data_IF_744728686567
#
_entry.id   IF_744728686567
#
_cell.length_a   1.000
_cell.length_b   1.000
_cell.length_c   1.000
_cell.angle_alpha   90.00
_cell.angle_beta   90.00
_cell.angle_gamma   90.00
#
_symmetry.space_group_name_H-M   'P 1'
#
loop_
_entity.id
_entity.type
_entity.pdbx_description
1 polymer ?
#
# COMPACT_ATOMS: atom_id res chain seq x y z
N UNK A 1 15.73 -1.56 2.42
CA UNK A 1 14.33 -1.65 2.96
C UNK A 1 13.88 -3.30 1.96
N UNK A 2 13.72 -4.51 3.07
CA UNK A 2 13.44 -5.66 2.18
C UNK A 2 11.67 -5.34 1.98
N UNK A 3 11.00 -6.06 0.77
CA UNK A 3 10.31 -6.00 0.44
C UNK A 3 9.85 -7.17 1.80
N UNK A 4 8.29 -6.51 2.10
CA UNK A 4 7.38 -7.15 3.00
C UNK A 4 6.57 -8.52 1.87
N UNK A 5 6.90 -10.06 2.32
CA UNK A 5 6.35 -10.67 1.51
C UNK A 5 4.71 -11.03 1.36
N UNK A 6 4.37 -10.49 2.26
CA UNK A 6 2.72 -10.75 3.00
C UNK A 6 2.29 -9.54 2.16
N UNK A 7 2.83 -8.34 1.84
CA UNK A 7 1.68 -7.45 1.48
C UNK A 7 1.05 -7.54 0.44
N UNK A 8 -0.13 -7.36 0.15
CA UNK A 8 -1.07 -6.99 -0.60
C UNK A 8 -0.75 -6.65 -1.93
N UNK A 9 -0.90 -7.43 -3.12
CA UNK A 9 -0.24 -7.26 -4.68
C UNK A 9 -1.45 -7.69 -5.33
N UNK A 10 -1.00 -7.07 -6.66
CA UNK A 10 -2.02 -7.35 -7.97
C UNK A 10 -0.86 -7.58 -8.82
N UNK A 11 -0.81 -8.60 -9.51
CA UNK A 11 0.16 -8.38 -10.99
C UNK A 11 -0.57 -8.21 -12.66
N UNK A 12 0.10 -7.99 -13.48
CA UNK A 12 -0.86 -7.47 -14.56
C UNK A 12 0.26 -8.20 -15.45
N UNK A 13 0.13 -9.02 -16.94
CA UNK A 13 0.88 -8.83 -18.18
C UNK A 13 0.25 -8.04 -18.87
N UNK A 14 1.18 -6.84 -19.38
CA UNK A 14 0.49 -5.71 -20.07
C UNK A 14 -0.56 -4.95 -19.12
N UNK A 15 -2.00 -5.54 -20.14
CA UNK A 15 -3.04 -4.99 -19.17
C UNK A 15 -4.02 -5.97 -18.58
N UNK A 16 -3.63 -6.97 -18.56
CA UNK A 16 -4.63 -8.20 -18.35
C UNK A 16 -3.92 -8.75 -17.36
N UNK A 17 -5.39 -8.81 -16.53
CA UNK A 17 -5.32 -9.22 -15.00
C UNK A 17 -4.27 -10.47 -14.86
N UNK A 18 -3.31 -10.86 -13.85
CA UNK A 18 -3.23 -12.51 -13.78
C UNK A 18 -3.53 -13.30 -12.28
N UNK A 19 -3.17 -11.80 -10.84
CA UNK A 19 -3.83 -12.85 -9.35
C UNK A 19 -3.79 -11.43 -8.95
N UNK A 20 -4.08 -11.89 -7.65
CA UNK A 20 -4.42 -10.90 -6.66
C UNK A 20 -4.03 -11.98 -5.44
N UNK A 21 -3.32 -11.48 -4.51
CA UNK A 21 -2.97 -12.16 -3.49
C UNK A 21 -1.60 -11.48 -3.04
N UNK A 22 -0.93 -12.37 -2.12
CA UNK A 22 0.40 -11.67 -1.17
C UNK A 22 1.64 -11.23 -2.59
N UNK A 23 2.48 -10.65 -1.76
CA UNK A 23 3.44 -10.29 -2.94
C UNK A 23 3.91 -12.06 -3.71
N UNK A 24 4.53 -13.02 -2.93
CA UNK A 24 4.69 -14.16 -3.60
C UNK A 24 3.83 -14.71 -4.69
N UNK A 25 2.42 -14.83 -4.32
CA UNK A 25 1.70 -15.10 -5.09
C UNK A 25 1.97 -14.68 -6.52
N UNK A 26 1.66 -13.48 -6.19
CA UNK A 26 1.97 -12.32 -7.64
C UNK A 26 2.93 -12.00 -8.73
N UNK A 27 3.70 -12.70 -7.55
CA UNK A 27 5.33 -12.68 -8.25
C UNK A 27 5.61 -13.89 -9.22
N UNK A 28 4.97 -14.98 -8.38
CA UNK A 28 4.62 -16.55 -8.92
C UNK A 28 3.62 -16.19 -9.78
N UNK A 29 2.69 -15.96 -9.81
CA UNK A 29 1.70 -15.88 -10.98
C UNK A 29 2.41 -15.06 -12.56
N UNK A 30 2.74 -13.84 -12.23
CA UNK A 30 4.09 -13.27 -13.00
C UNK A 30 4.70 -14.17 -14.07
N UNK A 31 5.67 -15.24 -13.23
CA UNK A 31 6.25 -15.78 -13.92
C UNK A 31 6.01 -16.93 -14.20
N UNK A 32 4.55 -17.66 -13.90
CA UNK A 32 4.15 -18.72 -14.77
C UNK A 32 3.93 -18.12 -15.88
N UNK A 33 3.06 -16.73 -16.15
CA UNK A 33 2.59 -15.84 -17.36
C UNK A 33 3.70 -15.82 -18.30
N UNK A 34 4.98 -15.65 -17.76
CA UNK A 34 6.10 -15.62 -18.70
C UNK A 34 6.50 -16.60 -19.11
N UNK A 35 6.74 -17.73 -18.22
CA UNK A 35 6.66 -19.02 -18.78
C UNK A 35 5.28 -19.75 -19.84
N UNK A 36 4.72 -19.25 -19.65
CA UNK A 36 3.60 -19.46 -21.07
C UNK A 36 3.85 -18.44 -22.25
N UNK A 37 4.93 -17.39 -22.44
CA UNK A 37 5.26 -17.32 -23.40
C UNK A 37 4.03 -15.78 -23.75
N UNK A 38 4.04 -15.08 -22.61
CA UNK A 38 3.13 -14.03 -22.29
C UNK A 38 4.18 -12.72 -22.61
N UNK A 39 4.44 -12.31 -23.70
CA UNK A 39 5.51 -11.07 -24.16
C UNK A 39 5.10 -9.59 -23.71
N UNK A 40 4.07 -9.59 -22.49
CA UNK A 40 3.52 -8.11 -22.12
C UNK A 40 4.14 -8.14 -20.93
N UNK A 41 4.57 -6.70 -20.74
CA UNK A 41 5.20 -6.02 -19.66
C UNK A 41 4.62 -6.58 -18.56
N UNK A 42 5.42 -7.17 -17.32
CA UNK A 42 4.80 -7.48 -15.95
C UNK A 42 5.42 -6.31 -15.18
N UNK A 43 3.98 -5.95 -14.63
CA UNK A 43 3.59 -4.97 -13.32
C UNK A 43 2.64 -5.51 -12.23
N UNK A 44 3.81 -5.05 -11.14
CA UNK A 44 3.15 -5.71 -9.92
C UNK A 44 2.86 -4.87 -9.07
N UNK A 45 1.54 -4.41 -8.47
CA UNK A 45 1.05 -3.36 -7.54
C UNK A 45 0.70 -3.43 -6.59
N UNK A 46 1.11 -2.41 -5.41
CA UNK A 46 0.85 -2.74 -3.69
C UNK A 46 -0.41 -2.31 -3.95
N UNK A 47 -1.20 -3.35 -3.15
CA UNK A 47 -2.93 -2.35 -3.25
C UNK A 47 -2.71 -1.35 -2.01
N UNK A 48 -2.05 -1.29 -1.33
CA UNK A 48 -2.43 -0.06 -0.11
C UNK A 48 -1.79 1.53 -0.84
N UNK A 49 -0.89 1.13 -1.58
CA UNK A 49 -0.31 2.58 -2.29
C UNK A 49 -0.34 2.57 -3.29
N UNK A 50 -0.95 1.61 -4.22
CA UNK A 50 -1.11 1.73 -6.05
C UNK A 50 0.18 1.96 -6.35
N UNK A 51 1.58 1.62 -5.78
CA UNK A 51 2.86 2.11 -6.27
C UNK A 51 3.20 0.24 -7.31
N UNK A 52 3.75 0.20 -8.35
CA UNK A 52 4.78 -0.84 -8.82
C UNK A 52 5.63 -1.06 -7.60
N UNK A 53 5.65 -2.39 -7.62
CA UNK A 53 6.59 -3.02 -6.76
C UNK A 53 7.75 -3.58 -7.87
N UNK A 54 9.09 -3.46 -7.47
CA UNK A 54 9.91 -4.08 -9.05
C UNK A 54 10.22 -5.10 -8.20
N UNK A 55 9.91 -6.76 -8.51
CA UNK A 55 10.75 -7.84 -8.26
C UNK A 55 11.31 -8.30 -9.13
N UNK A 56 12.52 -9.34 -8.84
CA UNK A 56 13.22 -9.80 -9.50
C UNK A 56 13.26 -11.22 -9.86
N UNK A 57 11.87 -11.41 -11.06
CA UNK A 57 11.62 -13.06 -11.50
C UNK A 57 12.47 -13.65 -12.35
N UNK A 58 13.78 -13.45 -12.40
CA UNK A 58 14.33 -13.86 -13.25
C UNK A 58 14.78 -15.33 -12.73
N UNK A 59 15.08 -16.69 -13.17
CA UNK A 59 15.71 -17.79 -13.64
C UNK A 59 14.35 -18.58 -12.25
N UNK A 60 14.50 -19.82 -12.17
CA UNK A 60 13.21 -20.74 -11.53
C UNK A 60 12.34 -20.53 -10.43
N UNK A 61 11.12 -20.94 -10.46
CA UNK A 61 10.17 -20.70 -9.65
C UNK A 61 10.53 -20.64 -8.30
N UNK A 62 11.53 -21.71 -8.20
CA UNK A 62 12.55 -21.54 -6.20
C UNK A 62 13.20 -20.50 -6.33
N UNK A 63 13.62 -20.02 -6.93
CA UNK A 63 15.08 -18.86 -7.00
C UNK A 63 14.37 -17.44 -6.78
N UNK A 64 12.82 -17.31 -7.39
CA UNK A 64 12.09 -15.97 -6.94
C UNK A 64 11.60 -16.11 -6.06
N UNK A 65 11.06 -17.38 -5.36
CA UNK A 65 10.46 -17.79 -4.01
C UNK A 65 11.92 -17.60 -2.97
N UNK A 66 12.80 -17.89 -3.33
CA UNK A 66 13.53 -17.56 -2.28
C UNK A 66 14.41 -16.07 -2.11
N UNK A 67 14.18 -15.41 -3.09
CA UNK A 67 14.41 -13.78 -2.78
C UNK A 67 13.54 -13.19 -2.19
N UNK A 68 12.35 -13.57 -2.49
CA UNK A 68 11.02 -12.64 -1.78
C UNK A 68 10.77 -13.16 -0.43
N UNK A 69 11.74 -14.64 0.13
CA UNK A 69 11.38 -15.08 1.37
C UNK A 69 11.71 -14.25 2.38
N UNK A 70 11.07 -14.39 3.74
CA UNK A 70 11.43 -12.95 4.83
C UNK A 70 12.72 -13.53 4.92
N UNK A 71 13.58 -12.82 5.26
CA UNK A 71 15.39 -12.42 6.12
C UNK A 71 14.66 -12.33 7.61
N UNK A 72 14.39 -13.50 7.90
CA UNK A 72 14.54 -13.94 9.43
C UNK A 72 15.94 -13.73 9.55
N UNK A 73 16.71 -12.86 10.40
CA UNK A 73 18.49 -13.44 11.16
C UNK A 73 18.07 -14.74 11.49
N UNK A 74 18.86 -15.96 10.82
CA UNK A 74 19.15 -17.05 11.65
C UNK A 74 19.95 -16.84 12.46
N UNK A 75 19.81 -16.36 13.10
CA UNK A 75 20.39 -16.20 14.79
C UNK A 75 20.46 -15.10 15.82
N UNK A 76 19.17 -15.18 16.42
CA UNK A 76 19.12 -14.72 17.82
C UNK A 76 18.42 -16.37 18.72
N UNK A 77 19.58 -17.37 18.77
CA UNK A 77 18.76 -17.96 19.63
C UNK A 77 18.25 -17.04 20.93
N UNK A 78 17.72 -17.27 21.34
CA UNK A 78 16.70 -16.42 22.91
C UNK A 78 18.19 -17.02 24.10
N UNK A 79 18.58 -16.34 24.39
CA UNK A 79 19.53 -15.62 25.76
C UNK A 79 18.11 -15.64 26.97
N UNK A 80 17.82 -16.50 28.12
CA UNK A 80 16.74 -16.35 28.83
C UNK A 80 16.26 -15.11 29.52
N UNK A 81 15.17 -14.50 29.38
CA UNK A 81 14.80 -13.28 29.88
C UNK A 81 14.70 -13.19 31.63
N UNK A 82 15.71 -12.27 31.52
CA UNK A 82 15.86 -12.02 32.54
C UNK A 82 14.10 -10.83 33.09
N UNK A 83 13.80 -11.33 34.52
CA UNK A 83 12.55 -10.68 34.81
C UNK A 83 12.75 -9.28 35.03
N UNK A 84 12.06 -7.90 33.98
CA UNK A 84 11.92 -7.09 34.30
C UNK A 84 11.65 -6.17 33.02
N UNK A 85 10.12 -5.94 33.52
CA UNK A 85 9.73 -4.52 32.54
C UNK A 85 9.45 -4.89 30.98
N UNK A 86 8.47 -5.08 30.38
CA UNK A 86 7.65 -5.12 29.00
C UNK A 86 8.64 -4.00 28.40
N UNK A 87 9.35 -4.29 27.17
CA UNK A 87 9.95 -2.75 26.44
C UNK A 87 8.84 -2.55 25.60
N UNK A 88 7.65 -1.78 26.07
CA UNK A 88 6.91 -1.16 24.94
C UNK A 88 8.11 -0.41 23.63
N UNK A 89 7.83 -1.10 22.86
CA UNK A 89 9.03 -0.83 21.42
C UNK A 89 8.90 0.79 20.84
N UNK A 90 9.10 1.29 21.64
CA UNK A 90 8.74 2.77 21.32
C UNK A 90 10.60 3.10 20.79
N UNK A 91 10.73 4.21 19.59
CA UNK A 91 11.48 4.24 19.01
C UNK A 91 11.54 5.58 19.13
N UNK A 92 12.63 6.63 19.51
CA UNK A 92 13.00 7.99 20.05
C UNK A 92 12.98 8.62 18.56
N UNK A 93 12.32 10.13 18.09
CA UNK A 93 12.45 10.15 17.31
C UNK A 93 12.49 12.08 17.66
N UNK A 94 13.17 12.81 17.36
CA UNK A 94 13.29 14.26 17.20
C UNK A 94 11.60 14.83 16.87
N UNK A 95 11.22 15.73 17.59
CA UNK A 95 10.26 16.52 17.38
C UNK A 95 10.30 18.25 17.47
N UNK A 96 10.21 19.05 17.18
CA UNK A 96 10.25 20.84 17.61
C UNK A 96 8.62 21.34 17.20
N UNK A 97 8.43 21.86 18.90
CA UNK A 97 7.57 22.29 19.20
C UNK A 97 7.46 23.63 19.66
N UNK A 98 6.37 24.27 19.66
CA UNK A 98 6.36 25.59 20.50
C UNK A 98 6.85 25.33 21.82
N UNK A 99 7.33 26.61 22.53
CA UNK A 99 7.32 26.48 23.74
C UNK A 99 6.44 26.16 24.64
N UNK A 100 5.39 26.74 24.39
CA UNK A 100 3.95 26.67 24.72
C UNK A 100 3.31 25.86 24.58
N UNK A 101 3.69 24.76 23.90
CA UNK A 101 3.19 23.48 23.52
C UNK A 101 3.83 22.62 24.18
N UNK A 102 4.90 22.72 24.29
CA UNK A 102 6.04 21.85 25.44
C UNK A 102 5.69 22.48 27.01
N UNK A 103 5.37 23.24 27.35
CA UNK A 103 4.68 23.72 28.60
C UNK A 103 3.53 22.70 29.37
N UNK A 104 2.18 22.94 27.93
CA UNK A 104 1.31 22.02 28.14
C UNK A 104 1.57 20.51 28.03
N UNK A 105 2.31 20.32 26.91
CA UNK A 105 2.47 18.55 27.23
C UNK A 105 3.62 18.06 28.32
N UNK A 106 4.32 18.93 29.51
CA UNK A 106 4.69 18.54 30.15
C UNK A 106 3.62 18.57 31.30
N UNK A 107 2.96 19.42 31.53
CA UNK A 107 1.81 19.72 32.35
C UNK A 107 0.52 18.52 32.57
N UNK A 108 0.58 17.33 31.47
CA UNK A 108 0.17 16.58 31.29
C UNK A 108 0.18 15.30 32.64
N UNK A 109 -0.83 14.48 32.87
CA UNK A 109 -0.63 13.65 33.83
C UNK A 109 0.31 12.59 33.28
N UNK A 110 1.39 11.65 33.17
CA UNK A 110 2.09 10.38 32.44
C UNK A 110 3.11 11.28 31.52
N UNK A 111 3.22 13.03 31.53
CA UNK A 111 4.12 13.45 30.85
C UNK A 111 4.42 13.72 29.04
N UNK A 112 4.44 13.94 28.42
CA UNK A 112 4.78 14.52 26.74
C UNK A 112 4.30 13.62 26.29
N UNK A 113 5.56 12.25 26.45
CA UNK A 113 5.54 11.36 25.86
C UNK A 113 3.78 10.51 25.60
N UNK A 114 3.23 10.20 26.86
CA UNK A 114 1.94 9.82 27.02
C UNK A 114 0.60 10.45 26.34
N UNK A 115 0.95 11.86 26.74
CA UNK A 115 -0.18 13.31 25.88
C UNK A 115 0.03 12.94 24.60
N UNK A 116 1.58 12.94 23.69
CA UNK A 116 1.13 13.07 22.24
C UNK A 116 1.17 11.36 21.59
N UNK A 117 1.33 10.65 22.59
CA UNK A 117 0.79 9.22 21.94
C UNK A 117 -1.13 9.20 22.31
N UNK A 118 -1.64 9.80 22.97
CA UNK A 118 -2.99 10.20 23.00
C UNK A 118 -4.01 10.70 21.74
N UNK A 119 -2.94 12.19 21.74
CA UNK A 119 -3.08 13.03 20.67
C UNK A 119 -3.10 12.13 18.94
N UNK A 120 -1.57 11.83 19.28
CA UNK A 120 -1.74 11.03 17.83
C UNK A 120 -2.94 10.07 17.78
N UNK A 121 -3.20 9.34 18.93
CA UNK A 121 -4.63 8.08 18.57
C UNK A 121 -5.95 8.36 18.20
N UNK A 122 -5.91 9.89 18.86
CA UNK A 122 -7.34 10.71 19.01
C UNK A 122 -7.64 11.09 17.51
N UNK A 123 -6.21 11.86 17.29
CA UNK A 123 -5.84 12.54 15.42
C UNK A 123 -6.23 11.22 14.40
N UNK A 124 -5.58 9.75 14.66
CA UNK A 124 -5.84 8.98 13.85
C UNK A 124 -7.55 8.31 13.96
N UNK A 125 -7.72 8.10 15.17
CA UNK A 125 -9.03 8.04 14.55
C UNK A 125 -10.12 8.60 13.98
N UNK A 126 -9.94 10.04 14.74
CA UNK A 126 -10.74 11.15 14.39
C UNK A 126 -10.51 11.29 12.56
N UNK A 127 -9.39 10.79 12.03
CA UNK A 127 -9.19 11.03 10.64
C UNK A 127 -9.04 9.63 9.54
N UNK A 128 -9.52 8.81 10.48
CA UNK A 128 -9.47 7.29 9.81
C UNK A 128 -10.21 7.42 8.47
N UNK A 129 -11.37 8.30 8.25
CA UNK A 129 -12.26 8.04 7.13
C UNK A 129 -11.56 8.97 6.48
N UNK A 130 -11.07 9.86 6.51
CA UNK A 130 -10.55 11.04 5.55
C UNK A 130 -9.42 10.28 5.13
N UNK A 131 -8.48 9.75 6.10
CA UNK A 131 -7.17 9.34 5.12
C UNK A 131 -7.28 8.05 4.69
N UNK A 132 -8.51 7.01 4.95
CA UNK A 132 -8.44 6.06 4.35
C UNK A 132 -8.81 6.62 2.34
N UNK A 133 -9.95 7.51 2.88
CA UNK A 133 -10.28 8.58 1.35
C UNK A 133 -8.97 8.42 0.06
N UNK A 134 -8.40 9.58 0.60
CA UNK A 134 -6.96 10.13 0.55
C UNK A 134 -6.43 9.29 0.05
N UNK A 135 -5.94 8.03 0.56
CA UNK A 135 -5.13 6.67 0.80
C UNK A 135 -5.74 6.00 -0.87
N UNK A 136 -7.08 5.90 -0.75
CA UNK A 136 -7.42 5.33 -1.78
C UNK A 136 -7.43 5.82 -3.32
N UNK A 137 -7.83 7.17 -2.95
CA UNK A 137 -7.20 8.05 -4.18
C UNK A 137 -6.34 8.09 -4.54
N UNK A 138 -4.79 8.45 -3.69
CA UNK A 138 -4.05 8.10 -4.53
C UNK A 138 -3.03 7.02 -4.93
N UNK A 139 -3.90 5.53 -4.03
CA UNK A 139 -3.84 4.43 -4.68
C UNK A 139 -3.83 4.24 -6.38
N UNK A 140 -5.52 4.49 -6.66
CA UNK A 140 -6.13 4.01 -7.14
C UNK A 140 -5.22 5.15 -8.30
N UNK A 141 -4.86 6.65 -8.49
CA UNK A 141 -4.44 7.23 -9.41
C UNK A 141 -2.81 6.63 -9.53
N UNK A 142 -2.40 6.51 -9.06
CA UNK A 142 -1.01 5.82 -9.26
C UNK A 142 -0.82 4.73 -9.81
N UNK A 143 -2.23 4.07 -10.27
CA UNK A 143 -2.32 2.61 -10.77
C UNK A 143 -2.88 3.22 -12.04
N UNK A 144 -3.66 3.95 -12.23
CA UNK A 144 -4.63 4.57 -13.36
C UNK A 144 -3.13 5.44 -14.23
N UNK A 145 -2.28 6.08 -13.52
CA UNK A 145 -1.76 7.00 -14.33
C UNK A 145 -0.85 5.75 -14.76
N UNK A 146 -0.54 4.76 -14.35
CA UNK A 146 0.26 3.45 -15.14
C UNK A 146 0.02 2.93 -16.17
N UNK A 147 -1.18 2.59 -15.96
CA UNK A 147 -1.50 1.63 -17.01
C UNK A 147 -2.56 2.11 -18.24
N UNK A 148 -3.26 3.97 -17.41
CA UNK A 148 -4.32 4.16 -18.18
C UNK A 148 -4.09 5.72 -18.64
N UNK A 149 -2.78 5.92 -18.44
CA UNK A 149 -2.51 7.49 -18.81
C UNK A 149 -2.31 8.14 -19.82
N UNK A 150 -1.92 7.15 -20.94
CA UNK A 150 -1.97 7.13 -22.33
C UNK A 150 -3.59 7.59 -22.87
N UNK A 151 -4.93 7.13 -22.33
CA UNK A 151 -5.66 6.47 -23.15
C UNK A 151 -6.58 7.72 -22.58
N UNK A 152 -7.54 7.39 -23.48
CA UNK A 152 -8.71 8.62 -23.53
C UNK A 152 -9.47 8.62 -22.05
N UNK A 153 -9.91 9.51 -22.03
CA UNK A 153 -10.99 9.78 -20.21
C UNK A 153 -10.27 9.90 -19.22
N UNK A 154 -8.55 9.52 -19.35
CA UNK A 154 -7.85 9.88 -18.12
C UNK A 154 -7.94 10.79 -17.22
N UNK A 155 -7.87 12.12 -17.85
CA UNK A 155 -7.89 13.36 -17.30
C UNK A 155 -9.72 13.24 -16.49
N UNK A 156 -10.35 13.21 -17.01
CA UNK A 156 -11.73 13.26 -16.45
C UNK A 156 -12.26 11.76 -15.77
N UNK A 157 -11.47 10.93 -15.93
CA UNK A 157 -11.54 9.78 -14.74
C UNK A 157 -10.73 9.89 -13.44
N UNK A 158 -9.43 10.83 -13.63
CA UNK A 158 -9.19 11.18 -12.34
C UNK A 158 -9.50 12.10 -11.97
N UNK A 159 -10.50 13.36 -12.21
CA UNK A 159 -11.39 14.20 -11.72
C UNK A 159 -12.45 13.82 -11.12
N UNK A 160 -12.85 12.66 -11.42
CA UNK A 160 -14.19 12.01 -10.83
C UNK A 160 -13.70 11.24 -9.64
N UNK A 161 -12.63 10.41 -9.80
CA UNK A 161 -11.87 9.96 -8.51
C UNK A 161 -11.52 10.95 -7.55
N UNK A 162 -10.76 12.29 -7.64
CA UNK A 162 -11.20 13.04 -6.34
C UNK A 162 -11.86 14.01 -5.85
N UNK A 163 -13.15 13.83 -6.76
CA UNK A 163 -14.47 14.63 -6.56
C UNK A 163 -15.22 13.37 -5.33
N UNK A 164 -14.83 12.28 -5.20
CA UNK A 164 -15.56 11.35 -5.05
C UNK A 164 -16.66 10.37 -5.87
N UNK A 165 -16.53 10.79 -6.91
CA UNK A 165 -17.77 10.59 -8.39
C UNK A 165 -17.56 9.39 -9.01
N UNK A 166 -18.17 8.17 -8.15
CA UNK A 166 -18.32 6.77 -8.77
C UNK A 166 -18.34 6.36 -9.93
N UNK A 167 -19.77 7.20 -10.46
CA UNK A 167 -20.39 7.07 -11.63
C UNK A 167 -19.72 7.65 -12.58
N UNK A 168 -18.94 8.88 -12.46
CA UNK A 168 -17.99 9.73 -13.22
C UNK A 168 -16.90 8.37 -14.04
N UNK A 169 -16.56 8.05 -12.55
CA UNK A 169 -15.22 7.34 -12.88
C UNK A 169 -14.94 6.39 -13.74
N UNK A 170 -16.31 5.54 -13.65
CA UNK A 170 -17.28 4.67 -14.72
C UNK A 170 -17.17 4.74 -15.73
N UNK A 171 -18.00 5.49 -15.71
CA UNK A 171 -18.15 6.14 -17.68
C UNK A 171 -16.95 6.93 -18.18
N UNK A 172 -16.20 7.41 -17.34
CA UNK A 172 -14.88 7.82 -18.19
C UNK A 172 -13.79 7.01 -18.56
N UNK A 173 -14.08 5.80 -17.58
CA UNK A 173 -13.44 4.96 -17.79
C UNK A 173 -13.99 3.31 -18.89
N UNK A 174 -14.76 3.77 -19.87
CA UNK A 174 -15.32 2.81 -20.36
C UNK A 174 -14.97 2.26 -21.06
N UNK A 175 -13.78 2.81 -22.10
CA UNK A 175 -13.46 2.53 -23.30
C UNK A 175 -12.32 1.17 -22.59
N UNK A 176 -11.37 1.35 -21.44
CA UNK A 176 -10.20 1.01 -20.93
C UNK A 176 -10.72 -0.34 -20.84
N UNK A 177 -9.19 -1.15 -20.93
CA UNK A 177 -8.80 -3.03 -20.59
C UNK A 177 -9.85 -2.84 -19.48
N UNK A 178 -10.97 -3.86 -19.61
CA UNK A 178 -11.65 -4.00 -18.46
C UNK A 178 -10.55 -4.64 -17.37
N UNK A 179 -9.96 -4.89 -16.95
CA UNK A 179 -9.04 -5.35 -16.28
C UNK A 179 -8.49 -4.34 -15.58
N UNK A 180 -8.04 -3.45 -16.28
CA UNK A 180 -7.73 -2.42 -15.74
C UNK A 180 -8.53 -1.43 -15.05
N UNK A 181 -9.50 -1.07 -15.55
CA UNK A 181 -10.92 -0.36 -15.26
C UNK A 181 -11.66 -1.23 -13.83
N UNK A 182 -11.56 -2.70 -13.80
CA UNK A 182 -12.03 -3.15 -12.69
C UNK A 182 -11.21 -3.26 -11.35
N UNK A 183 -9.90 -3.11 -11.60
CA UNK A 183 -8.85 -3.16 -10.72
C UNK A 183 -8.95 -1.33 -10.55
N UNK A 184 -9.27 -0.23 -11.12
CA UNK A 184 -8.75 1.01 -10.56
C UNK A 184 -10.27 1.15 -9.82
N UNK A 185 -11.34 0.88 -10.49
CA UNK A 185 -12.57 0.68 -9.70
C UNK A 185 -12.60 0.01 -7.97
N UNK A 186 -12.22 -0.72 -7.95
CA UNK A 186 -11.81 -1.41 -7.12
C UNK A 186 -10.62 -0.63 -6.18
N UNK A 187 -9.91 -0.13 -6.34
CA UNK A 187 -8.87 0.53 -5.52
C UNK A 187 -9.25 1.80 -4.83
N UNK A 188 -10.48 2.40 -5.98
CA UNK A 188 -11.29 4.04 -5.59
C UNK A 188 -11.95 3.84 -4.64
N UNK A 189 -12.41 2.04 -4.41
CA UNK A 189 -13.52 2.07 -3.39
C UNK A 189 -14.05 2.96 -2.54
N UNK A 190 -12.81 2.34 -1.54
CA UNK A 190 -12.66 3.56 -0.18
C UNK A 190 -12.92 4.93 -0.21
N UNK A 191 -12.99 5.22 -1.47
CA UNK A 191 -12.72 7.17 -1.73
C UNK A 191 -14.09 7.26 -2.11
N UNK A 192 -14.99 6.60 -2.40
CA UNK A 192 -16.57 6.58 -2.50
C UNK A 192 -17.19 6.45 -1.36
N UNK A 193 -16.80 6.02 -0.25
CA UNK A 193 -18.18 5.95 0.94
C UNK A 193 -18.47 4.44 0.42
N UNK A 194 -19.12 3.46 1.94
CA UNK A 194 -19.30 2.45 1.61
C UNK A 194 -21.10 3.02 1.34
N UNK A 195 -21.86 2.57 0.15
CA UNK A 195 -22.97 2.67 -0.33
C UNK A 195 -24.10 1.78 0.69
#
# INVERSE_FOLDING_TARGET
>A
MGLDPDMRCTAFAGTRFLATGTLVEAALAARAAQDAGDDGLIFIFNEATGRAVDVDLRGPVEAVRGRLAPVFPADLTPAPARPGRPKLGVVAREVTLLPRHWEWLNSQPGGASVALRKLVDAARHANEGADRVRQAQEAAYRFMSTMAGDRTGFEEAARALFAGDRPGLEAHSQDWPTDVRVHALRLAEPAFGAS
#
